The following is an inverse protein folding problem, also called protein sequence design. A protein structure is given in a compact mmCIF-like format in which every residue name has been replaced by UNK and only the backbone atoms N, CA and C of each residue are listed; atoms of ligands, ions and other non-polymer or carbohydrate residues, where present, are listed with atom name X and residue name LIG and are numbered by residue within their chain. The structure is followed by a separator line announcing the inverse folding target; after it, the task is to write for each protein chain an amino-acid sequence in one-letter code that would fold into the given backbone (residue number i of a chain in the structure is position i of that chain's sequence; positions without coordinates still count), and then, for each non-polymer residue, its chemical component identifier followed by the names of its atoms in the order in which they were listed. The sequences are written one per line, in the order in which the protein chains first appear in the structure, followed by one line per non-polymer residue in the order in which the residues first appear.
data_IF_325407590316
#
_entry.id   IF_325407590316
#
_cell.length_a   1.000
_cell.length_b   1.000
_cell.length_c   1.000
_cell.angle_alpha   90.00
_cell.angle_beta   90.00
_cell.angle_gamma   90.00
#
_symmetry.space_group_name_H-M   'P 1'
#
loop_
_entity.id
_entity.type
_entity.pdbx_description
1 polymer ?
#
# COMPACT_ATOMS: atom_id res chain seq x y z
N UNK A 1 -108.26 11.91 10.82
CA UNK A 1 -106.86 12.60 9.96
C UNK A 1 -107.12 12.77 8.60
N UNK A 2 -106.60 13.78 8.26
CA UNK A 2 -106.86 13.90 6.63
C UNK A 2 -106.30 13.59 5.83
N UNK A 3 -106.49 12.98 4.82
CA UNK A 3 -105.86 12.89 3.52
C UNK A 3 -105.46 14.07 2.94
N UNK A 4 -103.80 14.51 2.39
CA UNK A 4 -103.69 15.66 1.83
C UNK A 4 -103.28 15.15 0.64
N UNK A 5 -103.44 15.74 -0.45
CA UNK A 5 -103.61 15.36 -2.10
C UNK A 5 -102.53 16.27 -2.26
N UNK A 6 -101.07 16.63 -1.89
CA UNK A 6 -100.54 17.91 -2.91
C UNK A 6 -99.08 17.33 -3.00
N UNK A 7 -98.86 16.40 -3.40
CA UNK A 7 -97.49 16.24 -4.17
C UNK A 7 -97.58 14.94 -4.93
N UNK A 8 -98.05 15.73 -6.34
CA UNK A 8 -97.81 15.31 -7.50
C UNK A 8 -96.00 15.93 -7.92
N UNK A 9 -95.54 15.52 -8.69
CA UNK A 9 -94.41 15.90 -8.89
C UNK A 9 -94.42 17.35 -9.87
N UNK A 10 -95.13 18.08 -9.40
CA UNK A 10 -94.41 19.32 -10.29
C UNK A 10 -93.08 19.86 -10.21
N UNK A 11 -92.60 19.56 -11.47
CA UNK A 11 -90.88 20.21 -11.72
C UNK A 11 -90.71 21.36 -11.52
N UNK A 12 -89.59 22.08 -10.73
CA UNK A 12 -89.44 23.59 -10.71
C UNK A 12 -89.36 24.03 -11.65
N UNK A 13 -89.79 25.38 -11.85
CA UNK A 13 -89.92 26.07 -12.82
C UNK A 13 -88.12 26.53 -13.12
N UNK A 14 -87.33 26.25 -12.70
CA UNK A 14 -85.57 25.91 -12.95
C UNK A 14 -85.44 24.86 -14.25
N UNK A 15 -85.94 23.53 -13.57
CA UNK A 15 -85.40 22.22 -14.11
C UNK A 15 -86.73 22.57 -15.37
N UNK A 16 -87.55 23.17 -15.69
CA UNK A 16 -88.66 23.51 -16.98
C UNK A 16 -87.04 24.34 -18.21
N UNK A 17 -87.14 25.80 -17.32
CA UNK A 17 -86.23 26.51 -18.13
C UNK A 17 -84.83 25.49 -19.08
N UNK A 18 -84.09 24.91 -17.56
CA UNK A 18 -82.92 24.07 -18.11
C UNK A 18 -83.07 23.16 -19.56
N UNK A 19 -84.43 22.64 -18.98
CA UNK A 19 -84.96 21.55 -20.11
C UNK A 19 -85.38 21.90 -21.30
N UNK A 20 -86.41 22.98 -21.09
CA UNK A 20 -86.38 23.99 -22.28
C UNK A 20 -85.09 24.71 -23.08
N UNK A 21 -83.98 24.88 -22.93
CA UNK A 21 -82.87 25.17 -23.23
C UNK A 21 -82.16 24.29 -23.69
N UNK A 22 -82.53 23.40 -22.87
CA UNK A 22 -81.21 22.06 -23.46
C UNK A 22 -81.73 21.54 -24.97
N UNK A 23 -83.42 21.31 -25.01
CA UNK A 23 -83.74 20.67 -26.28
C UNK A 23 -83.57 21.73 -27.06
N UNK A 24 -83.72 23.14 -27.13
CA UNK A 24 -83.73 24.31 -28.01
C UNK A 24 -82.38 24.08 -28.40
N UNK A 25 -81.32 24.62 -28.01
CA UNK A 25 -79.94 24.30 -27.66
C UNK A 25 -78.86 22.78 -28.00
N UNK A 26 -79.68 21.54 -28.01
CA UNK A 26 -78.52 20.44 -28.21
C UNK A 26 -78.36 20.19 -29.23
N UNK A 27 -78.23 20.82 -30.22
CA UNK A 27 -77.58 20.46 -31.78
C UNK A 27 -76.57 21.35 -31.80
N UNK A 28 -76.45 22.71 -30.98
CA UNK A 28 -75.55 23.73 -31.29
C UNK A 28 -74.13 23.08 -30.04
N UNK A 29 -75.19 22.79 -29.41
CA UNK A 29 -74.23 22.31 -27.93
C UNK A 29 -73.42 20.83 -28.37
N UNK A 30 -74.08 19.88 -29.41
CA UNK A 30 -73.06 19.17 -29.84
C UNK A 30 -72.13 19.50 -30.85
N UNK A 31 -72.59 20.09 -31.89
CA UNK A 31 -71.14 21.34 -32.48
C UNK A 31 -69.74 21.74 -31.99
N UNK A 32 -70.33 22.28 -30.58
CA UNK A 32 -69.47 23.08 -30.20
C UNK A 32 -68.50 22.16 -29.11
N UNK A 33 -69.15 20.63 -28.77
CA UNK A 33 -68.26 20.05 -28.13
C UNK A 33 -67.62 19.07 -28.76
N UNK A 34 -68.15 19.03 -30.13
CA UNK A 34 -67.68 18.32 -31.51
C UNK A 34 -66.38 19.05 -31.82
N UNK A 35 -66.11 20.22 -31.73
CA UNK A 35 -65.05 21.21 -32.00
C UNK A 35 -64.43 21.12 -31.02
N UNK A 36 -64.49 21.68 -29.69
CA UNK A 36 -63.51 21.49 -28.68
C UNK A 36 -63.03 20.30 -28.36
N UNK A 37 -63.45 18.85 -28.40
CA UNK A 37 -62.58 17.60 -28.50
C UNK A 37 -61.60 17.31 -30.02
N UNK A 38 -62.35 18.45 -31.03
CA UNK A 38 -61.12 17.82 -32.08
C UNK A 38 -59.95 18.93 -31.62
N UNK A 39 -60.43 20.27 -31.49
CA UNK A 39 -59.44 20.98 -31.31
C UNK A 39 -57.98 20.45 -30.37
N UNK A 40 -58.49 19.96 -29.09
CA UNK A 40 -58.16 19.46 -28.35
C UNK A 40 -57.35 18.38 -28.19
N UNK A 41 -57.85 17.16 -28.76
CA UNK A 41 -57.40 15.74 -29.76
C UNK A 41 -56.60 16.37 -30.57
N UNK A 42 -56.27 17.65 -31.76
CA UNK A 42 -54.82 17.68 -32.54
C UNK A 42 -54.14 18.87 -31.14
N UNK A 43 -54.50 19.59 -30.69
CA UNK A 43 -53.58 20.00 -29.74
C UNK A 43 -52.51 18.68 -28.77
N UNK A 44 -53.09 18.12 -28.50
CA UNK A 44 -52.51 16.76 -27.67
C UNK A 44 -51.62 15.33 -29.05
N UNK A 45 -51.75 15.71 -30.50
CA UNK A 45 -51.17 15.07 -31.07
C UNK A 45 -50.01 16.22 -31.46
N UNK A 46 -50.42 17.18 -31.09
CA UNK A 46 -49.15 18.22 -31.95
C UNK A 46 -48.25 18.15 -30.74
N UNK A 47 -48.25 17.93 -29.59
CA UNK A 47 -47.59 17.73 -28.38
C UNK A 47 -46.43 16.64 -28.60
N UNK A 48 -47.59 15.49 -28.73
CA UNK A 48 -47.05 13.99 -29.00
C UNK A 48 -45.85 13.67 -29.98
N UNK A 49 -46.52 14.49 -31.11
CA UNK A 49 -45.39 14.89 -32.42
C UNK A 49 -44.20 15.55 -32.02
N UNK A 50 -44.17 16.74 -31.28
CA UNK A 50 -42.92 17.04 -30.67
C UNK A 50 -42.21 16.97 -29.75
N UNK A 51 -42.83 16.11 -28.95
CA UNK A 51 -42.39 15.27 -28.26
C UNK A 51 -41.62 14.01 -28.38
N UNK A 52 -41.62 13.60 -29.87
CA UNK A 52 -41.49 12.63 -30.59
C UNK A 52 -40.19 13.40 -31.50
N UNK A 53 -40.63 14.34 -31.86
CA UNK A 53 -39.14 14.78 -32.77
C UNK A 53 -37.78 15.12 -31.87
N UNK A 54 -38.43 15.85 -30.45
CA UNK A 54 -37.36 16.05 -29.81
C UNK A 54 -36.20 15.26 -28.85
N UNK A 55 -37.07 13.87 -28.84
CA UNK A 55 -36.47 12.87 -28.56
C UNK A 55 -36.21 12.30 -29.82
N UNK A 56 -36.38 11.74 -30.71
CA UNK A 56 -35.62 11.08 -31.68
C UNK A 56 -33.94 11.78 -32.50
N UNK A 57 -34.54 13.31 -32.17
CA UNK A 57 -33.42 14.28 -32.99
C UNK A 57 -32.41 14.82 -32.28
N UNK A 58 -32.79 15.23 -31.56
CA UNK A 58 -32.34 16.37 -30.16
C UNK A 58 -31.33 16.13 -29.40
N UNK A 59 -32.54 15.54 -28.16
CA UNK A 59 -32.47 15.00 -26.51
C UNK A 59 -31.81 13.50 -26.90
N UNK A 60 -32.39 12.48 -27.32
CA UNK A 60 -31.76 11.21 -27.53
C UNK A 60 -30.18 10.73 -27.90
N UNK A 61 -30.03 11.58 -28.91
CA UNK A 61 -28.72 11.65 -29.48
C UNK A 61 -28.00 12.20 -28.70
N UNK A 62 -28.27 13.12 -27.91
CA UNK A 62 -26.96 14.28 -26.68
C UNK A 62 -27.01 13.01 -25.46
N UNK A 63 -27.81 12.41 -25.13
CA UNK A 63 -28.13 11.78 -23.71
C UNK A 63 -27.75 10.65 -24.15
N UNK A 64 -27.53 9.70 -25.53
CA UNK A 64 -26.70 8.45 -25.98
C UNK A 64 -25.61 8.98 -26.29
N UNK A 65 -25.06 9.65 -26.80
CA UNK A 65 -23.53 10.18 -26.44
C UNK A 65 -23.23 10.69 -24.88
N UNK A 66 -23.60 11.34 -23.74
CA UNK A 66 -23.43 11.63 -22.54
C UNK A 66 -23.17 10.46 -22.05
N UNK A 67 -23.97 9.13 -22.16
CA UNK A 67 -23.96 8.03 -21.44
C UNK A 67 -22.57 7.35 -22.01
N UNK A 68 -22.80 7.66 -23.06
CA UNK A 68 -21.14 6.71 -23.99
C UNK A 68 -19.92 7.43 -23.17
N UNK A 69 -19.76 8.92 -23.15
CA UNK A 69 -18.85 9.20 -22.27
C UNK A 69 -18.52 8.51 -21.25
N UNK A 70 -19.69 8.60 -20.24
CA UNK A 70 -19.55 7.56 -18.92
C UNK A 70 -18.87 6.31 -18.85
N UNK A 71 -19.20 5.60 -20.26
CA UNK A 71 -18.41 3.74 -20.38
C UNK A 71 -17.01 4.35 -20.75
N UNK A 72 -17.00 5.46 -21.18
CA UNK A 72 -15.51 5.51 -22.07
C UNK A 72 -14.26 5.57 -20.56
N UNK A 73 -13.29 4.04 -20.75
CA UNK A 73 -12.60 4.61 -19.94
C UNK A 73 -11.59 5.14 -19.87
N UNK A 74 -11.81 6.70 -19.31
CA UNK A 74 -11.25 7.51 -19.24
C UNK A 74 -9.60 7.55 -18.75
N UNK A 75 -9.73 6.91 -18.08
CA UNK A 75 -8.29 6.31 -17.38
C UNK A 75 -7.67 5.07 -18.44
N UNK A 76 -6.34 5.33 -18.79
CA UNK A 76 -5.68 4.30 -19.43
C UNK A 76 -4.85 3.13 -18.08
N UNK A 77 -6.12 2.58 -17.69
CA UNK A 77 -5.16 1.45 -16.32
C UNK A 77 -3.95 0.70 -17.02
N UNK A 78 -4.03 0.17 -18.18
CA UNK A 78 -2.34 -0.24 -18.74
C UNK A 78 -1.30 0.48 -18.44
N UNK A 79 -1.73 1.62 -19.55
CA UNK A 79 -0.48 2.92 -19.06
C UNK A 79 -0.07 2.79 -17.66
N UNK A 80 -1.45 3.31 -17.28
CA UNK A 80 -1.23 3.32 -14.98
C UNK A 80 -0.29 2.39 -14.85
N UNK A 81 -0.55 0.99 -14.21
CA UNK A 81 -0.43 -0.48 -14.15
C UNK A 81 1.26 -0.74 -14.58
N UNK A 82 1.58 -0.14 -15.94
CA UNK A 82 2.53 -0.07 -16.60
C UNK A 82 4.05 0.72 -15.73
N UNK A 83 3.45 2.09 -15.91
CA UNK A 83 4.23 3.22 -15.18
C UNK A 83 4.45 2.76 -13.83
N UNK A 84 3.68 2.11 -13.16
CA UNK A 84 3.78 1.83 -11.70
C UNK A 84 4.52 0.43 -10.91
N UNK A 85 4.94 -0.48 -11.71
CA UNK A 85 5.77 -1.68 -11.83
C UNK A 85 6.83 -1.19 -11.22
N UNK A 86 6.87 -2.40 -10.00
CA UNK A 86 8.45 -2.15 -9.26
C UNK A 86 9.59 -2.44 -10.35
N UNK A 87 10.31 -1.24 -9.72
CA UNK A 87 11.52 -1.85 -10.46
C UNK A 87 12.33 -3.11 -9.82
N UNK A 88 13.36 -3.65 -10.59
CA UNK A 88 14.34 -4.84 -9.91
C UNK A 88 15.32 -3.85 -8.88
N UNK A 89 15.36 -5.20 -7.72
CA UNK A 89 16.69 -4.82 -6.69
C UNK A 89 17.80 -4.33 -7.26
N UNK A 90 18.83 -3.29 -6.91
CA UNK A 90 19.84 -3.04 -7.34
C UNK A 90 20.78 -3.91 -6.12
N UNK A 91 21.79 -4.42 -6.98
CA UNK A 91 22.71 -5.73 -6.44
C UNK A 91 24.21 -5.31 -6.63
N UNK A 92 24.73 -4.31 -5.57
CA UNK A 92 26.54 -4.17 -5.39
C UNK A 92 27.58 -5.46 -5.52
N UNK A 93 28.69 -5.21 -6.04
CA UNK A 93 29.23 -6.22 -5.63
C UNK A 93 29.33 -6.75 -4.73
N UNK A 94 29.59 -8.21 -4.58
CA UNK A 94 29.58 -8.62 -3.20
C UNK A 94 30.97 -9.00 -2.89
N UNK A 95 31.12 -8.82 -1.42
CA UNK A 95 33.02 -8.76 -1.10
C UNK A 95 33.15 -9.91 -0.33
N UNK A 96 33.92 -10.23 0.46
CA UNK A 96 34.75 -11.07 1.31
C UNK A 96 35.29 -10.24 2.37
N UNK A 97 35.62 -11.19 3.47
CA UNK A 97 36.45 -10.52 4.47
C UNK A 97 36.61 -12.05 5.46
N UNK A 98 38.08 -11.30 6.01
CA UNK A 98 38.14 -12.66 6.46
C UNK A 98 37.67 -12.74 7.96
N UNK A 99 37.30 -13.90 8.37
CA UNK A 99 36.45 -14.05 9.52
C UNK A 99 37.63 -15.69 10.65
N UNK A 100 38.92 -15.86 10.28
CA UNK A 100 39.61 -16.76 10.56
C UNK A 100 40.35 -17.22 10.09
N UNK A 101 41.04 -18.13 10.30
CA UNK A 101 42.37 -19.05 9.03
C UNK A 101 41.47 -20.00 8.01
N UNK A 102 40.13 -20.79 8.62
CA UNK A 102 39.71 -21.16 7.27
C UNK A 102 37.83 -20.72 7.02
N UNK A 103 37.60 -19.48 7.47
CA UNK A 103 36.19 -18.88 7.84
C UNK A 103 36.59 -17.36 6.96
N UNK A 104 35.45 -16.94 6.23
CA UNK A 104 35.27 -15.76 5.77
C UNK A 104 33.90 -15.46 5.82
N UNK A 105 33.66 -14.29 6.31
CA UNK A 105 32.20 -13.35 5.97
C UNK A 105 32.09 -12.73 4.24
N UNK A 106 30.81 -13.12 4.52
CA UNK A 106 30.64 -12.70 2.61
C UNK A 106 29.41 -11.28 3.16
N UNK A 107 29.47 -10.63 2.16
CA UNK A 107 28.48 -9.65 2.44
C UNK A 107 28.10 -9.26 0.93
N UNK A 108 26.96 -8.74 0.62
CA UNK A 108 26.60 -8.01 -0.28
C UNK A 108 25.53 -6.10 -0.08
N UNK A 109 25.96 -4.83 -0.54
CA UNK A 109 24.82 -4.33 -0.52
C UNK A 109 24.02 -4.60 -1.47
N UNK A 110 22.67 -4.35 -1.25
CA UNK A 110 21.66 -4.37 -1.87
C UNK A 110 20.62 -3.23 -1.70
N UNK A 111 19.52 -2.61 -2.75
CA UNK A 111 18.76 -1.13 -2.93
C UNK A 111 17.92 -1.95 -3.42
N UNK A 112 16.42 -1.19 -2.69
CA UNK A 112 15.11 -1.31 -3.18
C UNK A 112 15.26 -0.27 -3.49
N UNK A 113 15.13 0.27 -5.02
CA UNK A 113 14.69 2.02 -5.60
C UNK A 113 13.41 2.09 -5.61
N UNK A 114 12.28 1.20 -5.33
CA UNK A 114 10.77 1.40 -5.16
C UNK A 114 10.57 2.36 -4.64
N UNK A 115 9.58 3.34 -4.08
CA UNK A 115 9.33 3.91 -2.87
C UNK A 115 7.88 3.68 -2.40
N UNK A 116 7.04 3.04 -3.06
CA UNK A 116 5.96 2.53 -2.88
C UNK A 116 5.71 0.72 -2.69
N UNK A 117 6.53 0.33 -3.02
CA UNK A 117 7.16 -1.35 -2.90
C UNK A 117 8.07 -1.91 -2.10
N UNK A 118 7.76 -2.95 -1.34
CA UNK A 118 8.52 -3.37 -0.92
C UNK A 118 8.56 -4.78 -1.47
N UNK A 119 10.16 -5.48 -1.25
CA UNK A 119 10.21 -6.89 -1.24
C UNK A 119 10.21 -8.18 -0.39
N UNK A 120 10.34 -8.99 -0.46
CA UNK A 120 10.60 -10.13 0.02
C UNK A 120 11.55 -11.39 -1.01
N UNK A 121 12.55 -12.28 -0.81
CA UNK A 121 12.96 -12.75 -1.96
C UNK A 121 14.09 -13.81 -0.85
N UNK A 122 14.45 -14.62 -1.53
CA UNK A 122 15.83 -16.27 -0.73
C UNK A 122 16.90 -15.23 -1.95
N UNK A 123 17.69 -15.11 -1.32
CA UNK A 123 19.11 -15.13 -1.56
C UNK A 123 20.23 -16.42 -1.16
N UNK A 124 21.05 -16.47 -1.79
CA UNK A 124 22.55 -17.25 -1.75
C UNK A 124 23.68 -16.58 -2.27
N UNK A 125 24.49 -16.57 -1.29
CA UNK A 125 26.00 -16.39 -1.52
C UNK A 125 26.33 -17.54 -2.54
N UNK A 126 27.32 -17.61 -3.79
CA UNK A 126 28.26 -18.47 -4.40
C UNK A 126 29.32 -18.07 -3.94
N UNK A 127 30.10 -19.43 -3.41
CA UNK A 127 31.40 -18.84 -2.84
C UNK A 127 32.17 -20.33 -3.61
N UNK A 128 33.27 -20.46 -4.05
CA UNK A 128 34.18 -21.30 -5.11
C UNK A 128 34.63 -22.40 -3.44
N UNK A 129 33.96 -23.33 -3.64
CA UNK A 129 34.23 -24.44 -2.63
C UNK A 129 33.29 -24.31 -1.46
N UNK A 130 32.41 -23.86 -1.46
CA UNK A 130 31.42 -23.77 -0.88
C UNK A 130 29.89 -23.97 -1.00
N UNK A 131 29.26 -24.38 -0.89
CA UNK A 131 27.55 -24.48 -0.52
C UNK A 131 27.01 -23.79 0.37
N UNK A 132 26.40 -22.58 0.22
CA UNK A 132 25.98 -21.85 1.31
C UNK A 132 24.29 -22.06 1.58
N UNK A 133 23.52 -21.74 2.58
CA UNK A 133 22.36 -22.46 2.56
C UNK A 133 21.66 -21.03 2.03
N UNK A 134 20.44 -21.16 1.55
CA UNK A 134 19.01 -20.23 1.17
C UNK A 134 18.41 -19.21 1.96
N UNK A 135 18.92 -18.37 2.34
CA UNK A 135 18.74 -17.30 3.10
C UNK A 135 17.01 -16.18 2.54
N UNK A 136 16.53 -15.73 4.02
CA UNK A 136 15.19 -15.13 3.02
C UNK A 136 15.90 -13.91 4.08
N UNK A 137 14.95 -12.60 3.30
CA UNK A 137 15.46 -11.28 3.07
C UNK A 137 14.65 -10.54 2.45
N UNK A 138 14.40 -9.18 3.27
CA UNK A 138 13.56 -8.38 3.11
C UNK A 138 14.07 -6.97 2.38
N UNK A 139 13.68 -5.82 1.71
CA UNK A 139 13.89 -4.76 1.63
C UNK A 139 12.92 -3.77 1.95
N UNK A 140 12.75 -2.76 2.25
CA UNK A 140 11.84 -1.82 2.80
C UNK A 140 11.46 -0.84 1.34
N UNK A 141 10.66 0.25 1.25
CA UNK A 141 10.58 0.69 0.55
C UNK A 141 11.82 2.02 0.42
N UNK A 142 12.54 1.99 -0.28
CA UNK A 142 13.63 2.92 -0.74
C UNK A 142 14.88 2.89 0.61
N UNK A 143 14.68 1.50 0.80
CA UNK A 143 15.59 0.88 1.64
C UNK A 143 17.40 0.75 1.09
N UNK A 144 18.48 0.79 1.51
CA UNK A 144 19.75 0.09 0.95
C UNK A 144 20.20 -0.71 2.28
N UNK A 145 20.29 -1.87 2.41
CA UNK A 145 20.76 -3.06 3.14
C UNK A 145 21.67 -3.86 2.68
N UNK A 146 22.54 -4.53 3.75
CA UNK A 146 23.28 -5.65 3.19
C UNK A 146 23.05 -6.88 3.61
N UNK A 147 23.35 -7.92 2.86
CA UNK A 147 22.82 -8.98 2.83
C UNK A 147 24.56 -9.84 3.18
N UNK A 148 24.39 -11.03 4.03
CA UNK A 148 25.49 -11.39 4.55
C UNK A 148 25.28 -12.83 5.12
N UNK A 149 26.46 -14.00 4.91
CA UNK A 149 26.56 -15.02 5.70
C UNK A 149 28.02 -15.17 6.17
N UNK A 150 27.51 -15.31 7.65
CA UNK A 150 28.91 -14.85 8.42
C UNK A 150 29.49 -16.42 8.76
N UNK A 151 30.46 -16.54 8.94
CA UNK A 151 31.43 -17.61 9.10
C UNK A 151 31.50 -18.54 8.00
N UNK A 152 31.26 -18.24 6.62
CA UNK A 152 31.65 -19.26 5.62
C UNK A 152 33.03 -19.98 5.61
N UNK A 153 32.77 -20.90 5.92
CA UNK A 153 33.74 -22.14 5.59
C UNK A 153 34.20 -22.73 3.97
N UNK A 154 35.46 -21.67 3.74
CA UNK A 154 35.96 -21.66 2.27
C UNK A 154 37.10 -21.97 2.22
N UNK A 155 37.86 -22.72 1.43
CA UNK A 155 39.20 -23.29 1.68
C UNK A 155 40.38 -21.69 0.91
N UNK A 156 39.84 -21.36 0.22
CA UNK A 156 40.17 -19.64 -0.33
C UNK A 156 38.93 -18.62 -0.29
N UNK A 157 39.79 -17.60 -0.01
CA UNK A 157 39.43 -15.98 -0.24
C UNK A 157 38.61 -15.76 -1.77
N UNK A 158 37.73 -15.75 -2.29
CA UNK A 158 37.59 -15.48 -3.92
C UNK A 158 36.40 -14.40 -3.58
N UNK A 159 35.94 -14.05 -4.98
CA UNK A 159 34.99 -13.15 -5.39
C UNK A 159 33.56 -13.99 -5.08
N UNK A 160 32.89 -13.51 -4.43
CA UNK A 160 31.45 -13.85 -3.96
C UNK A 160 30.73 -13.66 -5.20
N UNK A 161 29.79 -14.34 -5.40
CA UNK A 161 28.76 -14.18 -6.29
C UNK A 161 27.08 -13.97 -5.52
N UNK A 162 26.44 -13.18 -5.21
CA UNK A 162 25.10 -13.06 -5.10
C UNK A 162 23.88 -13.45 -5.75
N UNK A 163 23.31 -14.67 -5.81
CA UNK A 163 22.22 -14.87 -6.28
C UNK A 163 20.72 -14.35 -5.85
N UNK A 164 19.94 -13.87 -6.46
CA UNK A 164 18.45 -13.46 -5.31
C UNK A 164 17.36 -14.06 -6.59
N UNK A 165 16.50 -14.78 -5.28
CA UNK A 165 15.32 -16.05 -6.28
C UNK A 165 13.87 -15.67 -5.84
N UNK A 166 13.32 -15.93 -5.70
CA UNK A 166 11.75 -16.13 -5.70
C UNK A 166 11.25 -14.43 -5.06
N UNK A 167 11.73 -13.49 -6.03
CA UNK A 167 11.44 -12.34 -5.53
C UNK A 167 9.72 -12.18 -5.66
N UNK A 168 9.24 -11.31 -4.41
CA UNK A 168 8.12 -11.39 -4.05
C UNK A 168 7.80 -9.83 -3.92
N UNK A 169 7.35 -8.94 -5.01
CA UNK A 169 6.98 -7.48 -5.18
C UNK A 169 5.59 -7.40 -3.92
N UNK A 170 5.43 -6.73 -2.91
CA UNK A 170 4.59 -5.83 -2.09
C UNK A 170 3.89 -4.56 -2.36
N UNK A 171 2.93 -4.31 -2.64
CA UNK A 171 2.43 -2.56 -2.62
C UNK A 171 2.25 -2.41 -1.16
N UNK A 172 2.75 -0.89 -0.96
CA UNK A 172 2.77 -0.26 0.39
C UNK A 172 0.71 -0.01 0.27
N UNK A 173 0.07 -0.40 1.30
CA UNK A 173 -1.49 0.05 1.14
C UNK A 173 -1.44 1.67 2.09
N UNK A 174 -1.68 2.62 0.80
CA UNK A 174 -1.55 3.57 1.13
C UNK A 174 -2.61 4.18 2.26
N UNK A 175 -3.83 3.09 1.99
CA UNK A 175 -5.43 3.70 3.25
C UNK A 175 -4.48 3.02 4.88
N UNK A 176 -4.15 2.39 5.33
CA UNK A 176 -3.21 1.89 6.04
C UNK A 176 -1.83 2.95 6.77
N UNK A 177 -1.29 3.00 5.73
CA UNK A 177 0.31 3.98 6.06
C UNK A 177 -0.45 5.27 4.90
N UNK A 178 -0.15 6.27 6.29
CA UNK A 178 -0.44 7.47 6.01
C UNK A 178 0.40 8.55 7.05
N UNK A 179 0.81 9.52 6.72
CA UNK A 179 0.56 9.80 4.73
C UNK A 179 1.47 9.68 3.97
N UNK A 180 2.58 9.06 4.39
CA UNK A 180 3.34 8.54 3.46
C UNK A 180 3.82 7.36 4.15
N UNK A 181 5.19 6.61 3.31
CA UNK A 181 5.74 5.73 3.88
C UNK A 181 7.03 5.75 4.95
N UNK A 182 7.55 7.12 4.30
CA UNK A 182 8.72 7.56 4.79
C UNK A 182 8.09 8.23 6.64
N UNK A 183 7.30 9.09 6.30
CA UNK A 183 7.12 9.59 7.87
C UNK A 183 6.29 8.24 8.78
N UNK A 184 5.90 7.28 8.37
CA UNK A 184 5.10 6.27 8.89
C UNK A 184 6.59 5.77 9.21
N UNK A 185 6.94 5.01 9.00
CA UNK A 185 8.82 4.33 9.02
C UNK A 185 9.21 4.89 10.10
N UNK A 186 9.55 6.17 9.87
CA UNK A 186 10.64 7.12 11.23
C UNK A 186 9.37 7.15 12.23
N UNK A 187 7.79 6.33 12.47
CA UNK A 187 7.85 7.10 13.91
C UNK A 187 8.27 5.50 14.68
N UNK A 188 7.97 4.43 13.95
CA UNK A 188 8.01 3.23 14.14
C UNK A 188 9.43 2.47 14.46
N UNK A 189 10.52 2.58 13.30
CA UNK A 189 12.16 2.74 13.25
C UNK A 189 12.97 3.64 14.04
N UNK A 190 12.09 4.44 15.37
CA UNK A 190 13.07 4.86 15.85
C UNK A 190 14.20 4.21 17.50
N UNK A 191 15.13 3.44 16.51
CA UNK A 191 15.69 3.12 17.36
C UNK A 191 17.11 4.03 17.26
N UNK A 192 17.45 4.04 18.72
CA UNK A 192 18.40 5.48 19.15
C UNK A 192 19.86 4.66 19.37
N UNK A 193 21.17 4.05 18.71
CA UNK A 193 22.50 3.95 18.84
C UNK A 193 23.53 4.88 20.25
N UNK A 194 23.64 3.95 21.56
CA UNK A 194 24.57 5.40 22.33
C UNK A 194 25.68 4.72 22.53
N UNK A 195 26.48 5.30 22.59
CA UNK A 195 27.69 4.88 23.77
C UNK A 195 28.87 3.64 22.90
N UNK A 196 28.36 3.91 21.68
CA UNK A 196 29.15 3.01 20.63
C UNK A 196 30.58 2.83 21.02
N UNK A 197 31.21 1.73 21.32
CA UNK A 197 32.53 1.56 21.64
C UNK A 197 33.60 0.43 20.71
N UNK A 198 34.44 0.16 20.01
CA UNK A 198 35.22 -0.88 19.63
C UNK A 198 36.32 -0.88 20.72
N UNK A 199 36.56 -2.27 21.16
CA UNK A 199 37.34 -2.93 22.26
C UNK A 199 38.40 -3.57 21.21
N UNK A 200 39.45 -3.53 20.80
CA UNK A 200 40.43 -4.18 20.39
C UNK A 200 41.31 -5.41 20.99
N UNK A 201 41.23 -6.82 20.51
CA UNK A 201 41.79 -7.82 21.36
C UNK A 201 42.89 -6.85 22.35
N UNK A 202 42.65 -7.92 23.21
CA UNK A 202 43.76 -7.54 24.23
C UNK A 202 45.27 -8.40 23.66
N UNK A 203 46.49 -7.05 23.99
CA UNK A 203 47.63 -7.98 23.81
C UNK A 203 47.82 -9.39 24.45
N UNK A 204 47.90 -10.53 23.75
CA UNK A 204 47.87 -11.50 24.65
C UNK A 204 46.73 -12.81 24.69
N UNK A 205 45.52 -11.95 24.12
CA UNK A 205 44.42 -12.89 24.34
C UNK A 205 44.57 -14.09 23.44
N UNK A 206 44.12 -15.31 24.05
CA UNK A 206 44.96 -16.47 22.58
C UNK A 206 43.49 -16.47 21.49
N UNK A 207 42.37 -15.57 22.04
CA UNK A 207 41.38 -16.15 20.90
C UNK A 207 41.22 -14.78 20.05
N UNK A 208 41.91 -13.92 20.47
CA UNK A 208 42.04 -12.79 19.64
C UNK A 208 40.61 -11.91 19.27
N UNK A 209 40.14 -11.74 20.68
CA UNK A 209 38.48 -11.12 20.20
C UNK A 209 38.64 -10.05 20.22
N UNK A 210 37.73 -9.47 19.15
CA UNK A 210 37.40 -7.93 18.65
C UNK A 210 36.01 -7.87 19.26
N UNK A 211 35.50 -6.94 19.82
CA UNK A 211 34.13 -6.78 20.65
C UNK A 211 33.51 -4.95 20.21
N UNK A 212 32.53 -4.88 19.52
CA UNK A 212 31.76 -3.64 19.65
C UNK A 212 30.58 -3.60 20.44
N UNK A 213 30.83 -2.76 21.84
CA UNK A 213 29.79 -2.50 22.15
C UNK A 213 28.83 -1.25 22.40
N UNK A 214 27.48 -1.46 22.29
CA UNK A 214 26.66 -0.04 22.23
C UNK A 214 25.51 -0.49 22.83
N UNK A 215 24.40 0.72 23.32
CA UNK A 215 23.40 0.44 23.51
C UNK A 215 22.22 1.26 22.61
N UNK A 216 21.40 0.07 22.80
CA UNK A 216 19.99 0.15 21.85
C UNK A 216 19.40 0.96 22.54
N UNK A 217 18.18 1.83 22.44
CA UNK A 217 16.80 2.56 22.64
C UNK A 217 15.87 2.55 21.96
N UNK A 218 14.87 2.26 22.14
CA UNK A 218 13.50 1.70 21.50
C UNK A 218 12.76 3.29 21.81
N UNK A 219 12.99 4.13 21.35
CA UNK A 219 12.63 5.34 21.47
C UNK A 219 10.79 5.27 20.77
N UNK A 220 10.83 4.14 20.01
CA UNK A 220 9.41 3.89 19.37
C UNK A 220 8.21 3.82 20.41
N UNK A 221 7.03 3.92 20.06
CA UNK A 221 5.72 4.12 20.71
C UNK A 221 5.12 2.47 20.97
N UNK A 222 5.85 1.54 19.58
CA UNK A 222 5.99 -0.26 19.58
C UNK A 222 6.99 -0.90 20.28
N UNK A 223 6.19 -1.91 20.90
CA UNK A 223 7.37 -3.40 20.90
C UNK A 223 7.66 -3.82 19.96
N UNK A 224 9.18 -4.80 19.96
CA UNK A 224 8.97 -5.62 18.89
C UNK A 224 9.49 -7.38 19.34
N UNK A 225 9.22 -8.03 18.60
CA UNK A 225 9.04 -9.48 19.77
C UNK A 225 11.07 -9.48 18.91
N UNK A 226 11.59 -9.86 17.88
CA UNK A 226 12.71 -9.46 17.60
C UNK A 226 13.68 -8.54 16.57
N UNK A 227 14.33 -8.18 16.47
CA UNK A 227 15.16 -6.71 16.17
C UNK A 227 16.63 -7.37 15.94
N UNK A 228 16.82 -7.68 14.64
CA UNK A 228 18.42 -7.59 14.04
C UNK A 228 18.94 -6.47 14.22
N UNK A 229 20.25 -6.06 14.55
CA UNK A 229 21.17 -5.01 14.08
C UNK A 229 22.08 -5.65 13.43
N UNK A 230 22.30 -5.26 12.32
CA UNK A 230 23.74 -5.18 11.19
C UNK A 230 24.48 -4.30 12.00
N UNK A 231 25.95 -5.42 12.12
CA UNK A 231 27.08 -4.17 12.72
C UNK A 231 28.08 -4.15 11.56
N UNK A 232 28.79 -3.36 11.49
CA UNK A 232 29.66 -2.80 10.09
C UNK A 232 30.94 -2.15 10.60
N UNK A 233 31.88 -2.69 10.67
CA UNK A 233 33.09 -2.05 11.30
C UNK A 233 34.06 -1.47 10.23
N UNK A 234 34.10 -0.33 10.00
CA UNK A 234 35.02 0.83 9.04
C UNK A 234 35.78 1.10 9.57
N UNK A 235 37.12 0.88 8.31
CA UNK A 235 38.41 1.58 8.25
C UNK A 235 37.93 2.43 7.08
N UNK A 236 38.12 4.13 7.41
CA UNK A 236 37.61 4.73 6.61
C UNK A 236 36.63 4.85 6.39
N UNK A 237 36.34 4.46 4.07
CA UNK A 237 34.99 4.12 3.42
C UNK A 237 35.28 2.50 3.53
N UNK A 238 35.91 1.74 3.91
CA UNK A 238 36.03 0.57 3.85
C UNK A 238 35.49 -0.48 4.51
N UNK A 239 34.60 -1.23 4.75
CA UNK A 239 33.55 -2.28 5.57
C UNK A 239 35.33 -3.56 6.18
N UNK A 240 35.25 -3.58 7.16
CA UNK A 240 36.36 -4.58 7.54
C UNK A 240 35.97 -5.20 8.35
N UNK A 241 34.95 -5.65 9.02
CA UNK A 241 34.26 -6.49 9.62
C UNK A 241 32.89 -6.00 9.43
N UNK A 242 31.96 -7.42 9.84
CA UNK A 242 30.22 -7.13 9.84
C UNK A 242 30.12 -8.18 10.41
N UNK A 243 28.94 -8.53 11.10
CA UNK A 243 28.40 -9.06 12.26
C UNK A 243 27.03 -9.00 12.34
N UNK A 244 25.90 -9.76 13.09
CA UNK A 244 24.57 -9.43 13.03
C UNK A 244 24.41 -9.98 14.81
N UNK A 245 23.53 -8.84 15.61
CA UNK A 245 22.94 -8.84 16.40
C UNK A 245 21.63 -9.19 16.53
N UNK A 246 20.56 -9.83 17.50
CA UNK A 246 19.30 -10.01 17.53
C UNK A 246 18.70 -10.15 18.85
N UNK A 247 18.02 -8.57 18.97
CA UNK A 247 17.71 -8.29 20.16
C UNK A 247 15.94 -9.09 20.39
N UNK A 248 16.18 -9.95 21.00
CA UNK A 248 14.37 -10.72 21.61
C UNK A 248 14.14 -9.74 22.64
N UNK A 249 12.53 -9.50 22.23
CA UNK A 249 11.68 -8.75 23.42
C UNK A 249 12.01 -7.38 23.58
N UNK A 250 12.35 -6.48 22.29
CA UNK A 250 13.02 -4.79 22.84
C UNK A 250 11.31 -3.98 23.02
N UNK A 251 11.22 -3.44 24.21
CA UNK A 251 10.14 -2.98 24.67
C UNK A 251 10.24 -1.42 24.03
N UNK A 252 8.51 -0.84 23.97
CA UNK A 252 8.82 0.73 23.96
C UNK A 252 9.74 1.46 25.09
N UNK A 253 10.33 1.98 24.84
CA UNK A 253 11.37 3.21 25.74
C UNK A 253 12.24 1.98 26.52
N UNK A 254 12.70 0.83 25.91
CA UNK A 254 13.46 0.26 26.91
C UNK A 254 15.32 0.74 26.09
N UNK A 255 15.86 0.53 26.66
CA UNK A 255 17.32 0.29 26.47
C UNK A 255 18.02 -1.02 26.93
N UNK A 256 19.04 -1.59 26.53
CA UNK A 256 19.74 -2.84 26.37
C UNK A 256 21.59 -2.57 25.92
N UNK A 257 22.27 -3.06 26.07
CA UNK A 257 23.25 -3.11 26.20
C UNK A 257 23.70 -4.47 25.31
N UNK A 258 24.52 -4.26 24.18
CA UNK A 258 24.21 -5.50 23.01
C UNK A 258 25.73 -5.30 22.96
N UNK A 259 26.70 -6.38 22.92
CA UNK A 259 28.14 -7.02 22.07
C UNK A 259 28.09 -7.56 20.65
N UNK A 260 28.84 -6.90 20.17
CA UNK A 260 29.03 -7.77 18.76
C UNK A 260 30.51 -8.34 18.80
N UNK A 261 30.83 -9.88 18.53
CA UNK A 261 32.19 -9.97 18.52
C UNK A 261 32.53 -10.94 17.64
N UNK A 262 33.78 -10.64 16.93
CA UNK A 262 34.84 -10.81 16.50
C UNK A 262 35.97 -11.59 16.94
N UNK A 263 36.06 -12.85 16.16
CA UNK A 263 37.53 -13.92 16.58
C UNK A 263 38.44 -14.22 14.99
N UNK A 264 38.76 -13.21 15.03
CA UNK A 264 39.62 -12.64 14.12
C UNK A 264 40.49 -11.61 14.01
N UNK A 265 41.65 -11.48 13.67
CA UNK A 265 42.25 -10.19 14.01
C UNK A 265 41.89 -9.20 12.62
N UNK A 266 41.39 -8.34 13.70
CA UNK A 266 40.70 -7.36 12.02
C UNK A 266 42.08 -6.07 12.17
N UNK A 267 41.81 -5.81 10.87
CA UNK A 267 42.14 -4.24 10.75
C UNK A 267 42.15 -2.98 11.81
N UNK A 268 42.82 -2.14 11.23
CA UNK A 268 42.27 -0.95 12.03
C UNK A 268 40.86 -0.42 12.41
N UNK A 269 40.37 -0.07 12.92
CA UNK A 269 38.93 0.35 13.04
C UNK A 269 38.32 1.73 13.30
N UNK A 270 37.89 2.21 12.66
CA UNK A 270 37.43 3.98 12.82
C UNK A 270 36.05 4.38 13.45
N UNK A 271 35.42 3.15 12.69
CA UNK A 271 33.93 3.82 12.93
C UNK A 271 33.40 2.60 13.07
N UNK A 272 31.79 1.79 13.72
CA UNK A 272 31.20 1.27 14.37
C UNK A 272 29.81 1.87 13.53
N UNK A 273 29.34 1.26 12.48
CA UNK A 273 27.84 1.37 12.00
C UNK A 273 26.81 0.07 12.70
N UNK A 274 25.66 0.63 12.86
CA UNK A 274 24.87 0.05 13.47
C UNK A 274 23.28 0.12 13.49
N UNK A 275 22.62 -0.71 12.18
CA UNK A 275 21.65 -0.37 11.30
C UNK A 275 20.48 -1.24 11.73
N UNK A 276 19.50 -1.06 12.26
CA UNK A 276 18.15 -1.93 12.74
C UNK A 276 17.25 -2.35 11.36
N UNK A 277 17.64 -3.70 11.48
CA UNK A 277 16.96 -4.74 10.47
C UNK A 277 15.75 -5.02 11.19
N UNK A 278 14.30 -4.59 10.69
CA UNK A 278 13.02 -5.11 11.55
C UNK A 278 12.41 -4.80 9.79
N UNK A 279 11.18 -5.81 9.54
CA UNK A 279 9.74 -5.87 8.74
C UNK A 279 9.01 -5.06 9.19
N UNK A 280 8.86 -3.40 9.66
CA UNK A 280 7.98 -2.95 10.36
C UNK A 280 6.32 -2.87 9.33
N UNK A 281 6.48 -3.59 8.34
CA UNK A 281 5.70 -3.43 7.18
C UNK A 281 4.18 -4.97 7.72
N UNK A 282 5.16 -5.77 8.04
CA UNK A 282 4.68 -6.78 9.10
C UNK A 282 4.50 -6.79 10.56
N UNK A 283 2.93 -6.76 10.34
CA UNK A 283 2.48 -6.38 11.62
C UNK A 283 2.67 -7.91 12.68
N UNK A 284 2.93 -8.79 12.50
CA UNK A 284 3.71 -9.98 13.13
C UNK A 284 4.71 -9.80 14.14
N UNK A 285 6.17 -8.51 13.79
CA UNK A 285 7.20 -8.26 14.45
C UNK A 285 6.60 -7.31 15.45
N UNK A 286 5.48 -6.77 16.03
CA UNK A 286 5.05 -6.35 16.94
C UNK A 286 4.24 -6.93 18.28
N UNK A 287 4.67 -6.36 19.51
CA UNK A 287 3.86 -7.30 20.45
C UNK A 287 2.86 -6.79 20.95
N UNK A 288 1.99 -7.00 20.86
CA UNK A 288 0.49 -6.95 21.48
C UNK A 288 0.53 -6.06 22.50
N UNK A 289 -0.23 -4.99 22.53
CA UNK A 289 -0.44 -4.02 23.36
C UNK A 289 -1.42 -4.43 24.33
N UNK A 290 -1.51 -5.17 25.47
CA UNK A 290 -2.72 -5.96 25.78
C UNK A 290 -2.48 -7.34 26.76
N UNK A 291 -1.45 -7.72 27.15
CA UNK A 291 -1.44 -8.92 28.83
C UNK A 291 -1.02 -8.38 29.58
#
# INVERSE_FOLDING_TARGET
MPFDPSRENQMTEDELKVGYWWVTHRIQVKKAGTIVLGVFGTLLCLYGAYGFIDWFFITGPRERAEIALLTRNLTDYKAFREAHKPQDVEIDSAESLSAGSDSQDVFARVENPNTEWWVEFDYRFTVPGAELPIRHGFLLPGEAGYLRDLGVKAARTGSPELAVTNVAWHRVDAHRIQPNYPSWAATRLQFDVKDVAFTPPAPQDPLAISRATFTVVNNSAFSYWNVTFFVALKAGSAIVGVNSVAISELRAGESRQVDASWFNDLPHVDTVEVTPEVNVLDTRVYIPTGR
#
